data_IF_614932270643
#
_entry.id   IF_614932270643
#
_cell.length_a   1.000
_cell.length_b   1.000
_cell.length_c   1.000
_cell.angle_alpha   90.00
_cell.angle_beta   90.00
_cell.angle_gamma   90.00
#
_symmetry.space_group_name_H-M   'P 1'
#
loop_
_entity.id
_entity.type
_entity.pdbx_description
1 polymer ?
#
# COMPACT_ATOMS: atom_id res chain seq x y z
N UNK A 1 40.43 -0.26 -1.69
CA UNK A 1 38.78 -0.87 -1.64
C UNK A 1 37.82 0.65 -0.97
N UNK A 2 37.15 1.40 -2.22
CA UNK A 2 36.66 2.20 -1.76
C UNK A 2 34.99 1.66 -1.36
N UNK A 3 35.10 2.19 0.10
CA UNK A 3 33.47 2.00 0.40
C UNK A 3 32.97 3.45 -0.13
N UNK A 4 31.58 2.93 -1.25
CA UNK A 4 30.65 3.17 -1.74
C UNK A 4 29.82 3.76 -0.56
N UNK A 5 29.67 4.98 -0.41
CA UNK A 5 28.31 5.31 0.54
C UNK A 5 27.50 5.27 0.02
N UNK A 6 26.67 4.60 -0.45
CA UNK A 6 25.02 4.50 -0.83
C UNK A 6 24.66 5.74 0.04
N UNK A 7 23.50 6.69 -0.99
CA UNK A 7 23.46 8.08 0.06
C UNK A 7 22.00 7.39 0.69
N UNK A 8 22.08 7.43 2.00
CA UNK A 8 20.87 8.07 2.69
C UNK A 8 19.81 7.82 2.22
N UNK A 9 19.46 8.92 1.68
CA UNK A 9 17.90 8.57 1.07
C UNK A 9 17.76 7.96 0.25
N UNK A 10 18.72 7.16 -0.80
CA UNK A 10 18.95 6.10 -1.96
C UNK A 10 18.42 5.12 -0.87
N UNK A 11 19.02 4.59 -0.38
CA UNK A 11 18.98 3.52 0.89
C UNK A 11 17.26 3.44 1.85
N UNK A 12 17.20 4.67 1.72
CA UNK A 12 15.74 4.60 3.22
C UNK A 12 14.69 4.72 1.53
N UNK A 13 15.02 4.80 0.35
CA UNK A 13 13.69 4.83 -0.83
C UNK A 13 13.63 2.96 -0.84
N UNK A 14 14.84 2.27 -1.19
CA UNK A 14 14.97 0.77 -0.99
C UNK A 14 14.22 0.27 -0.08
N UNK A 15 14.58 0.52 1.14
CA UNK A 15 13.37 0.38 2.43
C UNK A 15 12.35 0.24 2.26
N UNK A 16 11.59 1.53 1.95
CA UNK A 16 10.13 1.49 2.02
C UNK A 16 9.34 1.10 0.84
N UNK A 17 10.36 1.77 -0.66
CA UNK A 17 9.84 0.75 -1.49
C UNK A 17 9.67 -0.92 -1.64
N UNK A 18 10.68 -1.36 -0.82
CA UNK A 18 10.71 -3.10 -0.90
C UNK A 18 9.60 -2.82 0.52
N UNK A 19 9.19 -2.35 1.91
CA UNK A 19 8.36 -2.74 2.10
C UNK A 19 7.27 -2.54 1.56
N UNK A 20 6.77 -1.87 0.59
CA UNK A 20 5.27 -1.19 0.49
C UNK A 20 5.36 -2.64 -0.52
N UNK A 21 5.90 -2.97 -1.85
CA UNK A 21 5.80 -4.33 -2.43
C UNK A 21 5.42 -5.32 -1.54
N UNK A 22 5.96 -5.53 -1.19
CA UNK A 22 5.91 -6.61 -0.29
C UNK A 22 4.27 -6.61 0.49
N UNK A 23 3.81 -5.64 0.81
CA UNK A 23 2.36 -5.62 1.09
C UNK A 23 1.87 -6.04 0.26
N UNK A 24 1.94 -5.27 -0.97
CA UNK A 24 0.99 -5.36 -2.36
C UNK A 24 1.13 -6.78 -3.15
N UNK A 25 2.36 -7.46 -3.03
CA UNK A 25 2.47 -9.13 -3.41
C UNK A 25 1.32 -9.91 -2.01
N UNK A 26 1.72 -9.83 -0.99
CA UNK A 26 0.73 -10.46 -0.03
C UNK A 26 -1.02 -10.10 -0.34
N UNK A 27 -1.16 -8.97 -0.42
CA UNK A 27 -2.82 -8.59 -0.64
C UNK A 27 -3.11 -9.21 -2.25
N UNK A 28 -2.49 -9.16 -3.08
CA UNK A 28 -2.68 -9.41 -4.21
C UNK A 28 -2.53 -11.31 -4.47
N UNK A 29 -1.15 -11.41 -3.92
CA UNK A 29 -1.82 -13.45 -3.25
C UNK A 29 -2.90 -14.13 -3.23
N UNK A 30 -3.67 -13.50 -2.22
CA UNK A 30 -4.93 -13.66 -1.51
C UNK A 30 -6.06 -13.46 -2.27
N UNK A 31 -5.88 -12.33 -2.85
CA UNK A 31 -7.23 -11.63 -3.76
C UNK A 31 -7.01 -12.40 -5.26
N UNK A 32 -6.14 -13.11 -5.45
CA UNK A 32 -5.86 -13.80 -7.14
C UNK A 32 -5.81 -15.45 -6.83
N UNK A 33 -5.83 -15.51 -5.47
CA UNK A 33 -6.63 -17.20 -4.92
C UNK A 33 -8.18 -17.41 -5.22
N UNK A 34 -8.93 -16.42 -5.37
CA UNK A 34 -10.33 -16.18 -5.62
C UNK A 34 -10.22 -16.64 -7.27
N UNK A 35 -10.37 -17.58 -7.51
CA UNK A 35 -10.87 -17.71 -9.20
C UNK A 35 -12.82 -18.09 -8.91
N UNK A 36 -13.66 -17.10 -8.70
CA UNK A 36 -14.71 -16.56 -8.85
C UNK A 36 -15.38 -17.38 -10.34
N UNK A 37 -16.11 -17.38 -10.01
CA UNK A 37 -16.89 -18.57 -11.22
C UNK A 37 -17.72 -17.84 -11.26
N UNK A 38 -18.62 -17.74 -12.84
CA UNK A 38 -19.52 -16.45 -13.08
C UNK A 38 -21.06 -17.09 -12.04
N UNK A 39 -21.58 -16.15 -11.07
CA UNK A 39 -22.53 -16.67 -10.04
C UNK A 39 -22.17 -17.22 -8.95
N UNK A 40 -20.81 -16.95 -8.74
CA UNK A 40 -20.44 -17.26 -6.81
C UNK A 40 -20.23 -15.63 -6.52
N UNK A 41 -20.87 -15.93 -4.93
CA UNK A 41 -21.09 -15.10 -3.98
C UNK A 41 -19.63 -14.40 -3.61
N UNK A 42 -18.61 -13.45 -3.28
CA UNK A 42 -17.68 -12.68 -3.16
C UNK A 42 -17.45 -13.94 -1.23
N UNK A 43 -16.09 -14.27 -1.58
CA UNK A 43 -15.91 -14.67 -0.42
C UNK A 43 -15.41 -13.88 0.62
N UNK A 44 -16.36 -13.63 1.67
CA UNK A 44 -16.14 -12.71 2.87
C UNK A 44 -14.62 -12.70 3.48
N UNK A 45 -14.42 -13.93 3.58
CA UNK A 45 -13.12 -14.21 4.61
C UNK A 45 -11.71 -13.75 3.62
N UNK A 46 -11.58 -13.71 1.90
CA UNK A 46 -10.76 -13.22 1.24
C UNK A 46 -10.59 -12.09 1.64
N UNK A 47 -11.74 -10.94 1.56
CA UNK A 47 -11.58 -9.84 1.75
C UNK A 47 -10.79 -9.57 3.08
N UNK A 48 -11.05 -10.00 4.18
CA UNK A 48 -11.19 -9.93 5.28
C UNK A 48 -9.77 -9.95 5.45
N UNK A 49 -9.35 -11.30 4.73
CA UNK A 49 -7.80 -11.51 4.59
C UNK A 49 -6.95 -10.53 4.32
N UNK A 50 -7.32 -9.78 2.82
CA UNK A 50 -6.64 -8.50 2.11
C UNK A 50 -6.42 -7.50 3.07
N UNK A 51 -8.18 -7.44 3.60
CA UNK A 51 -7.90 -6.07 5.18
C UNK A 51 -6.66 -6.18 6.02
N UNK A 52 -6.72 -7.35 6.62
CA UNK A 52 -5.86 -7.39 7.59
C UNK A 52 -4.22 -7.36 7.02
N UNK A 53 -4.05 -7.92 5.36
CA UNK A 53 -2.87 -7.50 5.03
C UNK A 53 -2.82 -5.71 4.79
N UNK A 54 -3.24 -5.11 4.55
CA UNK A 54 -3.36 -3.87 4.72
C UNK A 54 -2.69 -3.15 5.71
N UNK A 55 -3.94 -3.38 6.71
CA UNK A 55 -4.08 -2.88 7.61
C UNK A 55 -2.38 -3.32 8.78
N UNK A 56 -2.02 -4.48 8.86
CA UNK A 56 -0.72 -4.91 9.03
C UNK A 56 0.61 -4.33 8.29
N UNK A 57 0.30 -4.09 6.94
CA UNK A 57 1.01 -3.59 5.70
C UNK A 57 1.23 -1.83 6.46
N UNK A 58 0.10 -1.32 6.62
CA UNK A 58 -0.03 0.39 7.21
C UNK A 58 0.85 0.47 8.33
N UNK A 59 0.65 -0.13 9.17
CA UNK A 59 1.39 -0.49 10.31
C UNK A 59 2.96 -0.66 9.76
N UNK A 60 3.53 -1.43 9.24
CA UNK A 60 4.99 -1.38 9.11
C UNK A 60 5.57 -0.34 8.61
N UNK A 61 4.87 -0.05 7.07
CA UNK A 61 5.05 1.12 6.44
C UNK A 61 5.42 2.47 7.18
N UNK A 62 4.57 2.81 8.41
CA UNK A 62 4.56 3.64 9.19
C UNK A 62 5.59 3.65 9.93
N UNK A 63 6.43 2.18 10.28
CA UNK A 63 7.60 2.18 11.02
C UNK A 63 9.07 1.82 10.62
N UNK A 64 9.37 1.68 9.37
CA UNK A 64 10.20 2.33 8.63
C UNK A 64 11.09 3.26 8.83
N UNK A 65 12.50 3.32 9.32
CA UNK A 65 13.30 4.39 9.81
C UNK A 65 13.48 5.32 8.79
N UNK A 66 13.08 6.20 8.31
CA UNK A 66 13.33 7.42 7.13
C UNK A 66 13.67 8.75 8.52
N UNK A 67 14.84 9.11 7.65
CA UNK A 67 15.59 10.67 7.76
C UNK A 67 14.94 11.59 6.73
N UNK A 68 14.71 11.25 6.19
CA UNK A 68 14.38 12.43 4.80
C UNK A 68 12.94 12.58 4.70
N UNK A 69 12.84 13.92 5.20
CA UNK A 69 11.40 14.69 5.34
C UNK A 69 10.35 14.46 4.23
N UNK A 70 11.13 14.57 2.78
CA UNK A 70 9.80 14.23 1.86
C UNK A 70 10.13 12.63 2.29
N UNK A 71 11.02 12.03 2.08
CA UNK A 71 10.32 10.48 2.32
C UNK A 71 9.24 10.18 3.74
N UNK A 72 9.44 10.60 4.44
CA UNK A 72 8.61 10.75 6.23
C UNK A 72 6.99 10.86 5.47
N UNK A 73 6.71 12.22 4.10
CA UNK A 73 5.85 12.70 4.08
C UNK A 73 4.66 11.30 2.79
N UNK A 74 5.72 10.61 2.32
CA UNK A 74 5.51 10.21 1.79
C UNK A 74 4.79 8.39 2.17
N UNK A 75 5.67 8.12 2.89
CA UNK A 75 5.52 6.99 4.42
C UNK A 75 4.16 6.67 4.85
N UNK A 76 4.06 8.33 5.19
CA UNK A 76 2.85 8.68 6.18
C UNK A 76 1.79 8.48 5.15
N UNK A 77 1.61 9.25 4.06
CA UNK A 77 0.59 9.06 2.98
C UNK A 77 0.03 7.84 2.77
N UNK A 78 1.37 6.67 2.57
CA UNK A 78 1.24 5.39 1.71
C UNK A 78 0.50 4.70 2.97
N UNK A 79 1.06 4.30 4.45
CA UNK A 79 0.65 3.69 5.22
C UNK A 79 -0.94 4.81 5.86
N UNK A 80 -1.60 5.55 5.54
CA UNK A 80 -2.66 6.52 6.03
C UNK A 80 -3.65 5.87 4.54
N UNK A 81 -3.30 5.44 3.43
CA UNK A 81 -3.67 4.87 2.62
C UNK A 81 -4.16 3.62 2.71
N UNK A 82 -3.66 2.38 2.79
CA UNK A 82 -3.16 0.66 3.35
C UNK A 82 -4.32 1.10 4.39
N UNK A 83 -4.52 1.97 5.59
CA UNK A 83 -5.06 1.67 6.90
C UNK A 83 -7.03 2.16 6.15
N UNK A 84 -6.87 3.35 5.05
CA UNK A 84 -8.06 3.73 4.76
C UNK A 84 -8.81 2.54 4.20
N UNK A 85 -8.40 2.02 3.23
CA UNK A 85 -8.70 0.97 1.94
C UNK A 85 -8.63 -0.21 3.14
N UNK A 86 -8.38 -1.19 4.28
CA UNK A 86 -8.53 -2.28 5.04
C UNK A 86 -9.49 -1.49 5.82
N UNK A 87 -10.05 -0.19 6.33
CA UNK A 87 -10.80 0.20 7.33
C UNK A 87 -12.20 -0.31 6.31
N UNK A 88 -12.13 0.51 4.86
CA UNK A 88 -13.34 0.39 3.87
C UNK A 88 -13.63 -0.66 3.53
N UNK A 89 -12.81 -1.82 3.66
CA UNK A 89 -12.92 -3.41 3.24
C UNK A 89 -13.67 -4.16 4.45
N UNK A 90 -13.18 -3.97 5.50
CA UNK A 90 -13.87 -3.87 7.20
C UNK A 90 -15.49 -3.50 6.77
N UNK A 91 -15.08 -2.49 6.65
CA UNK A 91 -17.33 -1.97 6.57
C UNK A 91 -17.92 -2.66 5.75
N UNK A 92 -17.28 -2.55 4.08
CA UNK A 92 -18.01 -3.50 3.03
C UNK A 92 -18.43 -4.55 3.60
N UNK A 93 -17.43 -5.80 4.16
CA UNK A 93 -17.84 -6.84 4.59
C UNK A 93 -19.00 -7.05 5.52
N UNK A 94 -19.13 -6.41 6.59
CA UNK A 94 -20.18 -5.87 7.55
C UNK A 94 -20.97 -5.45 7.28
N UNK A 95 -20.90 -4.36 6.17
CA UNK A 95 -22.56 -4.07 5.57
C UNK A 95 -22.82 -4.76 4.62
N UNK A 96 -22.18 -5.81 3.69
CA UNK A 96 -22.81 -6.90 3.11
C UNK A 96 -23.52 -7.81 3.99
N UNK A 97 -22.61 -8.72 5.06
CA UNK A 97 -23.16 -9.70 6.07
C UNK A 97 -24.73 -8.66 6.33
N UNK A 98 -24.81 -7.56 6.79
CA UNK A 98 -25.57 -7.20 7.19
C UNK A 98 -27.30 -6.30 6.29
N UNK A 99 -26.49 -6.89 5.09
CA UNK A 99 -27.74 -6.46 3.97
C UNK A 99 -27.55 -5.10 3.78
N UNK A 100 -26.75 -4.27 4.22
CA UNK A 100 -26.55 -2.67 4.55
C UNK A 100 -26.65 -2.47 3.15
N UNK A 101 -27.10 -2.00 2.18
CA UNK A 101 -26.76 -1.62 0.49
C UNK A 101 -26.09 -0.14 0.76
N UNK A 102 -26.64 0.93 1.40
CA UNK A 102 -26.20 2.02 1.40
C UNK A 102 -24.59 2.10 2.18
N UNK A 103 -24.11 1.77 3.00
CA UNK A 103 -23.20 1.01 4.13
C UNK A 103 -22.09 0.89 3.13
N UNK A 104 -22.37 0.06 1.98
CA UNK A 104 -21.74 -0.59 1.64
C UNK A 104 -21.12 -0.21 0.19
N UNK A 105 -21.86 0.50 0.00
CA UNK A 105 -21.83 1.74 -1.51
C UNK A 105 -20.90 2.97 -1.04
N UNK A 106 -21.43 3.19 0.35
CA UNK A 106 -20.07 4.29 0.81
C UNK A 106 -18.71 3.80 0.93
N UNK A 107 -18.68 2.41 1.84
CA UNK A 107 -17.72 1.78 2.06
C UNK A 107 -16.91 1.46 0.50
N UNK A 108 -17.77 1.25 -0.19
CA UNK A 108 -16.48 0.79 -1.77
C UNK A 108 -16.81 2.23 -2.34
N UNK A 109 -17.36 3.70 -2.21
CA UNK A 109 -16.77 4.33 -2.55
C UNK A 109 -15.12 4.93 -2.08
N UNK A 110 -15.12 5.02 -0.19
CA UNK A 110 -14.08 4.98 0.32
C UNK A 110 -13.12 4.59 -0.31
N UNK A 111 -13.00 3.10 -0.99
CA UNK A 111 -11.91 2.09 -1.35
C UNK A 111 -11.48 2.62 -2.15
N UNK A 112 -12.15 2.92 -3.27
CA UNK A 112 -12.34 3.45 -4.99
C UNK A 112 -11.52 4.68 -4.77
N UNK A 113 -11.75 5.67 -4.05
CA UNK A 113 -10.73 7.00 -3.43
C UNK A 113 -9.52 6.85 -2.79
N UNK A 114 -9.46 5.86 -1.73
CA UNK A 114 -8.46 5.30 -1.34
C UNK A 114 -7.21 4.71 -2.57
N UNK A 115 -7.61 4.00 -3.21
CA UNK A 115 -6.57 3.06 -4.61
C UNK A 115 -6.73 4.00 -5.66
N UNK A 116 -7.31 5.08 -5.61
CA UNK A 116 -6.71 6.18 -6.88
C UNK A 116 -5.56 7.12 -6.23
N UNK A 117 -5.62 7.44 -4.96
CA UNK A 117 -5.03 7.92 -4.13
C UNK A 117 -3.15 6.73 -3.75
N UNK A 118 -3.44 5.58 -4.05
CA UNK A 118 -2.21 4.98 -3.63
C UNK A 118 -1.35 4.84 -5.36
N UNK A 119 -2.68 5.05 -6.31
CA UNK A 119 -1.72 4.69 -7.61
C UNK A 119 -0.75 6.57 -7.88
N UNK A 120 -1.85 7.56 -7.55
CA UNK A 120 -0.49 9.00 -7.59
C UNK A 120 0.33 9.08 -6.42
N UNK A 121 0.35 8.64 -5.43
CA UNK A 121 1.35 8.65 -4.45
C UNK A 121 2.28 7.87 -4.52
N UNK A 122 2.06 6.32 -4.93
CA UNK A 122 3.13 5.45 -5.44
C UNK A 122 4.14 6.00 -6.66
N UNK A 123 3.57 6.63 -7.76
CA UNK A 123 4.18 7.15 -8.74
C UNK A 123 4.94 8.52 -8.75
N UNK A 124 4.61 9.40 -7.52
CA UNK A 124 5.11 10.66 -7.31
C UNK A 124 6.27 9.86 -6.06
N UNK A 125 6.76 8.90 -5.57
CA UNK A 125 7.02 8.33 -4.56
C UNK A 125 8.40 7.63 -5.38
N UNK A 126 8.21 6.91 -6.15
CA UNK A 126 8.97 6.33 -7.31
C UNK A 126 9.41 6.80 -7.88
N UNK A 127 9.15 8.16 -8.80
CA UNK A 127 9.90 9.19 -9.07
C UNK A 127 10.63 10.35 -8.31
N UNK A 128 10.37 10.59 -7.40
CA UNK A 128 11.21 11.00 -6.34
C UNK A 128 12.38 9.98 -6.08
N UNK A 129 12.30 8.48 -5.63
CA UNK A 129 13.19 7.67 -5.63
C UNK A 129 14.18 7.69 -6.79
N UNK A 130 14.14 7.71 -7.88
CA UNK A 130 14.59 7.11 -9.33
C UNK A 130 15.47 9.02 -9.70
N UNK A 131 15.18 10.02 -9.27
CA UNK A 131 15.64 11.30 -8.89
C UNK A 131 16.77 11.41 -8.31
N UNK A 132 16.16 10.25 -6.75
CA UNK A 132 17.19 10.51 -6.09
C UNK A 132 18.85 9.67 -6.31
N UNK A 133 18.21 8.19 -6.83
CA UNK A 133 19.13 7.30 -7.64
C UNK A 133 20.41 8.37 -8.77
N UNK A 134 19.41 9.06 -9.61
CA UNK A 134 19.98 9.74 -10.78
C UNK A 134 21.08 10.96 -10.11
N UNK A 135 20.67 11.39 -9.69
CA UNK A 135 21.86 12.43 -8.43
C UNK A 135 23.04 12.34 -7.87
N UNK A 136 23.13 10.66 -7.70
CA UNK A 136 24.36 9.87 -8.03
C UNK A 136 25.44 10.04 -8.41
N UNK A 137 26.70 10.45 -8.01
CA UNK A 137 28.07 10.15 -9.05
C UNK A 137 28.27 9.14 -9.73
N UNK A 138 28.24 8.75 -10.80
CA UNK A 138 28.54 7.94 -11.82
C UNK A 138 30.04 7.47 -11.63
N UNK A 139 30.03 5.91 -10.89
CA UNK A 139 31.41 5.64 -10.75
C UNK A 139 32.53 5.80 -12.19
N UNK A 140 33.61 6.71 -11.68
CA UNK A 140 34.61 6.63 -13.27
C UNK A 140 35.11 5.52 -13.51
#
# INVERSE_FOLDING_TARGET
MACQRIDPVVYECQELLETINNVVIEAQTITQSEQMAEGEEPNLDIWLQAADILSKGSEAIANVNIDDSILQNYQTQVSDIYNEQAQATYTMVEAWQKKDLEKAMAAQARAQTAGQLEKTTGESLNNYCQDKEKELPSAP
#
